data_IF_710409984223
#
_entry.id   IF_710409984223
#
_cell.length_a   1.000
_cell.length_b   1.000
_cell.length_c   1.000
_cell.angle_alpha   90.00
_cell.angle_beta   90.00
_cell.angle_gamma   90.00
#
_symmetry.space_group_name_H-M   'P 1'
#
loop_
_entity.id
_entity.type
_entity.pdbx_description
1 polymer ?
#
# COMPACT_ATOMS: atom_id res chain seq x y z
N UNK A 1 16.18 25.35 -7.41
CA UNK A 1 16.16 24.55 -6.09
C UNK A 1 16.07 23.09 -6.67
N UNK A 2 17.03 22.34 -6.54
CA UNK A 2 16.89 20.60 -7.01
C UNK A 2 15.46 19.80 -5.62
N UNK A 3 14.54 19.51 -6.46
CA UNK A 3 13.71 18.87 -5.57
C UNK A 3 14.60 17.52 -6.23
N UNK A 4 15.55 16.88 -5.58
CA UNK A 4 15.80 15.33 -5.35
C UNK A 4 14.57 14.47 -4.80
N UNK A 5 14.48 13.33 -5.75
CA UNK A 5 12.89 12.86 -5.50
C UNK A 5 13.32 12.01 -4.49
N UNK A 6 15.06 11.80 -3.87
CA UNK A 6 15.76 11.04 -3.12
C UNK A 6 15.20 11.80 -1.54
N UNK A 7 15.20 12.93 -1.34
CA UNK A 7 15.46 13.81 -0.41
C UNK A 7 13.80 13.57 -0.20
N UNK A 8 13.01 14.16 -1.08
CA UNK A 8 11.80 13.51 -0.72
C UNK A 8 11.27 12.18 -0.08
N UNK A 9 11.88 11.20 -0.52
CA UNK A 9 11.42 10.09 -0.46
C UNK A 9 12.02 9.81 1.63
N UNK A 10 12.85 10.35 2.04
CA UNK A 10 13.59 10.78 3.17
C UNK A 10 13.13 11.65 4.59
N UNK A 11 12.60 12.62 3.87
CA UNK A 11 11.67 13.28 4.62
C UNK A 11 10.01 12.45 4.99
N UNK A 12 9.81 11.77 3.72
CA UNK A 12 8.59 10.79 3.98
C UNK A 12 8.99 10.34 4.98
N UNK A 13 9.86 9.18 5.07
CA UNK A 13 10.41 8.22 6.27
C UNK A 13 10.63 8.90 7.80
N UNK A 14 10.85 10.36 7.76
CA UNK A 14 10.79 11.08 8.54
C UNK A 14 9.26 11.46 9.30
N UNK A 15 8.40 11.96 8.25
CA UNK A 15 7.30 12.39 8.46
C UNK A 15 6.30 11.30 9.11
N UNK A 16 6.87 9.65 8.82
CA UNK A 16 5.88 8.82 8.95
C UNK A 16 6.01 8.62 10.31
N UNK A 17 7.20 8.62 10.79
CA UNK A 17 7.93 8.48 12.65
C UNK A 17 7.50 9.69 13.31
N UNK A 18 7.50 11.11 12.84
CA UNK A 18 7.04 12.04 13.33
C UNK A 18 5.38 11.66 13.78
N UNK A 19 4.29 11.28 12.89
CA UNK A 19 3.32 10.90 13.16
C UNK A 19 2.79 9.59 14.33
N UNK A 20 3.63 8.67 13.97
CA UNK A 20 3.24 7.66 14.85
C UNK A 20 3.68 8.25 16.41
N UNK A 21 5.11 9.20 16.14
CA UNK A 21 5.11 9.33 17.63
C UNK A 21 4.39 10.78 18.45
N UNK A 22 3.52 11.50 17.50
CA UNK A 22 2.30 12.56 17.82
C UNK A 22 1.01 12.38 17.81
N UNK A 23 0.76 11.67 16.66
CA UNK A 23 -0.53 10.89 16.58
C UNK A 23 -0.79 9.82 16.98
N UNK A 24 -0.04 8.75 16.89
CA UNK A 24 -0.13 7.48 17.40
C UNK A 24 0.00 6.46 15.94
N UNK A 25 0.56 5.37 16.17
CA UNK A 25 0.70 4.26 15.39
C UNK A 25 0.26 3.60 14.51
N UNK A 26 0.01 3.33 13.06
CA UNK A 26 -1.22 2.49 12.61
C UNK A 26 -0.85 1.57 12.23
N UNK A 27 -1.65 0.55 11.95
CA UNK A 27 -1.18 -1.03 11.11
C UNK A 27 -1.04 -2.01 12.62
N UNK A 28 -0.88 -1.62 13.83
CA UNK A 28 -1.01 -2.53 14.75
C UNK A 28 -2.32 -2.83 15.34
N UNK A 29 -2.16 -4.42 15.57
CA UNK A 29 -3.21 -5.47 15.62
C UNK A 29 -4.28 -5.12 17.39
N UNK A 30 -3.51 -4.24 17.96
CA UNK A 30 -3.81 -4.55 19.61
C UNK A 30 -3.78 -2.82 19.87
N UNK A 31 -3.68 -2.37 21.12
CA UNK A 31 -3.64 -1.30 21.89
C UNK A 31 -1.93 -1.28 22.41
N UNK A 32 -1.48 -2.26 23.12
CA UNK A 32 -0.01 -2.77 23.28
C UNK A 32 0.83 -2.61 22.52
N UNK A 33 0.45 -3.21 21.40
CA UNK A 33 1.44 -3.05 20.16
C UNK A 33 1.84 -1.49 19.36
N UNK A 34 0.50 -0.69 20.01
CA UNK A 34 0.40 0.80 19.13
C UNK A 34 1.38 1.72 20.02
N UNK A 35 1.19 0.91 21.00
CA UNK A 35 1.71 1.84 22.56
C UNK A 35 3.28 1.55 22.32
N UNK A 36 3.84 0.18 21.75
CA UNK A 36 5.28 0.10 21.87
C UNK A 36 5.90 0.77 20.61
N UNK A 37 4.39 0.60 19.39
CA UNK A 37 5.53 1.38 18.56
C UNK A 37 5.42 2.77 18.39
N UNK A 38 4.83 3.92 19.22
CA UNK A 38 4.97 4.76 19.41
C UNK A 38 5.82 5.19 20.80
N UNK A 39 6.24 4.48 21.35
CA UNK A 39 7.46 4.66 21.98
C UNK A 39 8.89 4.35 21.52
N UNK A 40 8.52 3.50 20.70
CA UNK A 40 9.67 3.45 19.71
C UNK A 40 10.17 4.45 18.86
N UNK A 41 9.04 4.82 18.12
CA UNK A 41 8.74 5.90 17.19
C UNK A 41 9.41 7.43 18.37
N UNK A 42 8.99 7.62 19.11
CA UNK A 42 9.46 8.79 19.96
C UNK A 42 11.07 8.49 20.48
N UNK A 43 11.37 7.15 20.82
CA UNK A 43 12.85 7.28 21.24
C UNK A 43 13.94 7.42 20.00
N UNK A 44 13.06 6.67 18.99
CA UNK A 44 14.23 7.34 17.69
C UNK A 44 14.27 8.77 17.25
N UNK A 45 13.31 9.42 17.34
CA UNK A 45 13.03 10.66 17.52
C UNK A 45 14.17 11.62 17.94
N UNK A 46 14.18 11.04 19.59
CA UNK A 46 14.90 12.01 20.80
C UNK A 46 16.16 11.49 21.04
N UNK A 47 16.79 10.57 20.51
CA UNK A 47 18.11 9.76 20.98
C UNK A 47 18.83 10.14 19.97
N UNK A 48 20.24 10.59 19.94
CA UNK A 48 20.97 10.70 18.95
C UNK A 48 21.63 9.11 18.55
N UNK A 49 21.44 8.85 17.31
CA UNK A 49 22.03 7.85 16.83
C UNK A 49 22.63 7.32 15.03
N UNK A 50 23.55 6.50 14.64
CA UNK A 50 23.86 6.60 13.84
C UNK A 50 22.86 6.85 12.67
N UNK A 51 21.62 5.74 12.96
CA UNK A 51 20.55 5.14 11.93
C UNK A 51 20.01 6.96 11.94
N UNK A 52 19.67 7.69 12.77
CA UNK A 52 19.16 8.85 12.40
C UNK A 52 19.85 9.63 12.20
N UNK A 53 21.14 9.82 12.10
CA UNK A 53 21.84 10.35 11.50
C UNK A 53 22.19 10.47 9.96
N UNK A 54 21.85 9.13 9.56
CA UNK A 54 22.28 9.31 7.85
C UNK A 54 20.55 9.46 7.67
N UNK A 55 19.47 9.14 8.52
CA UNK A 55 18.14 9.41 7.49
C UNK A 55 17.82 11.02 7.64
N UNK A 56 18.99 11.98 9.06
CA UNK A 56 18.73 13.36 8.33
C UNK A 56 19.50 13.61 7.28
N UNK A 57 20.49 13.37 7.25
CA UNK A 57 21.76 13.77 6.14
C UNK A 57 20.71 13.72 5.13
N UNK A 58 20.11 12.68 4.84
CA UNK A 58 19.85 11.90 3.22
C UNK A 58 18.34 12.78 3.06
N UNK A 59 17.73 12.64 4.04
CA UNK A 59 16.56 14.10 3.98
C UNK A 59 16.68 15.93 4.08
N UNK A 60 18.40 16.10 4.26
CA UNK A 60 18.68 17.42 3.86
C UNK A 60 18.69 18.10 5.57
N UNK A 61 18.51 17.27 6.35
CA UNK A 61 18.34 18.24 8.17
C UNK A 61 18.87 17.99 8.65
N UNK A 62 19.33 18.53 9.93
CA UNK A 62 20.42 18.46 10.89
C UNK A 62 19.71 17.38 12.02
N UNK A 63 20.11 16.58 12.42
CA UNK A 63 19.88 15.55 13.78
C UNK A 63 19.32 16.18 14.75
N UNK A 64 20.45 17.12 15.27
CA UNK A 64 20.52 17.74 16.94
C UNK A 64 19.03 18.30 16.80
N UNK A 65 18.83 19.55 15.78
CA UNK A 65 17.76 20.52 15.56
C UNK A 65 16.29 19.34 15.50
N UNK A 66 16.24 18.38 15.13
CA UNK A 66 15.21 17.62 14.34
C UNK A 66 15.30 17.19 16.03
N UNK A 67 15.83 16.50 17.19
CA UNK A 67 15.93 15.99 18.18
C UNK A 67 15.39 16.84 19.09
N UNK A 68 15.70 18.16 18.81
CA UNK A 68 15.32 19.10 19.63
C UNK A 68 14.04 19.77 19.48
N UNK A 69 13.59 19.93 18.17
CA UNK A 69 12.34 20.40 18.05
C UNK A 69 11.26 18.87 18.50
N UNK A 70 11.57 18.03 17.94
CA UNK A 70 10.65 16.56 18.51
C UNK A 70 10.34 16.61 20.00
N UNK A 71 11.77 16.53 20.92
CA UNK A 71 11.59 16.61 22.54
C UNK A 71 10.36 17.95 22.83
N UNK A 72 10.52 19.55 22.28
CA UNK A 72 9.87 19.93 22.82
C UNK A 72 8.02 19.57 22.17
N UNK A 73 8.32 19.18 21.19
CA UNK A 73 6.48 18.66 20.58
C UNK A 73 6.45 17.59 21.25
N UNK A 74 6.56 16.40 21.64
CA UNK A 74 6.55 15.13 23.03
C UNK A 74 6.23 15.65 24.00
N UNK A 75 6.69 17.02 24.63
CA UNK A 75 6.52 17.27 26.06
C UNK A 75 5.23 17.94 25.90
N UNK A 76 4.55 18.27 24.85
CA UNK A 76 3.31 18.78 24.58
C UNK A 76 2.13 17.87 24.50
N UNK A 77 2.52 16.37 23.84
CA UNK A 77 1.72 15.42 23.50
C UNK A 77 1.31 14.21 24.53
N UNK A 78 0.30 14.09 24.37
CA UNK A 78 -0.51 13.07 25.00
C UNK A 78 0.39 11.73 25.09
N UNK A 79 0.49 11.18 26.70
CA UNK A 79 1.22 10.06 26.69
C UNK A 79 0.99 8.63 25.48
N UNK A 80 1.77 7.97 25.53
CA UNK A 80 1.61 6.86 24.47
C UNK A 80 0.27 6.28 24.42
N UNK A 81 0.50 5.57 25.91
CA UNK A 81 -1.06 4.75 26.51
C UNK A 81 -2.31 5.36 25.78
N UNK A 82 -2.21 7.04 25.68
CA UNK A 82 -3.43 7.75 26.12
C UNK A 82 -3.59 7.46 24.06
N UNK A 83 -2.48 7.39 23.14
CA UNK A 83 -2.22 7.58 21.82
C UNK A 83 -2.74 6.65 21.58
N UNK A 84 -2.48 5.41 22.05
CA UNK A 84 -2.94 4.20 21.93
C UNK A 84 -3.99 3.82 21.64
N UNK A 85 -4.60 4.45 22.86
CA UNK A 85 -6.47 3.90 23.09
C UNK A 85 -7.19 4.22 22.22
N UNK A 86 -6.52 5.85 21.51
CA UNK A 86 -7.41 6.61 20.23
C UNK A 86 -7.58 5.57 18.77
N UNK A 87 -7.54 5.11 18.37
CA UNK A 87 -7.65 4.47 17.16
C UNK A 87 -8.07 5.66 16.15
N UNK A 88 -8.93 6.70 15.98
CA UNK A 88 -9.63 7.22 15.44
C UNK A 88 -9.01 8.56 15.12
N UNK A 89 -8.08 9.03 16.03
CA UNK A 89 -7.19 10.11 16.06
C UNK A 89 -5.90 9.53 15.08
N UNK A 90 -5.22 8.96 14.61
CA UNK A 90 -4.44 8.39 13.76
C UNK A 90 -4.34 7.61 12.42
N UNK A 91 -6.19 7.59 12.14
CA UNK A 91 -6.22 7.11 10.82
C UNK A 91 -7.41 8.73 10.32
N UNK A 92 -7.34 8.99 11.46
CA UNK A 92 -8.00 10.65 10.61
C UNK A 92 -7.21 11.53 10.35
N UNK A 93 -5.85 11.94 10.68
CA UNK A 93 -4.71 12.17 9.99
C UNK A 93 -4.29 11.79 8.96
N UNK A 94 -3.86 10.76 8.53
CA UNK A 94 -3.50 9.84 7.33
C UNK A 94 -4.38 10.34 6.52
N UNK A 95 -6.04 10.53 6.54
CA UNK A 95 -6.96 10.75 5.73
C UNK A 95 -6.80 12.33 5.45
N UNK A 96 -6.48 13.12 6.20
CA UNK A 96 -6.55 14.84 6.39
C UNK A 96 -5.47 14.87 5.64
N UNK A 97 -3.89 14.47 5.45
CA UNK A 97 -2.85 14.01 5.03
C UNK A 97 -3.54 14.86 3.50
N UNK A 98 -2.98 16.28 2.41
CA UNK A 98 -3.41 16.27 1.23
C UNK A 98 -2.81 15.50 0.42
N UNK A 99 -3.88 14.39 -0.35
CA UNK A 99 -3.66 13.44 -1.13
C UNK A 99 -3.30 14.10 -2.32
N UNK A 100 -2.21 14.59 -2.96
CA UNK A 100 -1.58 14.89 -4.10
C UNK A 100 -3.50 14.98 -4.77
N UNK A 101 -4.14 16.08 -5.08
CA UNK A 101 -5.52 16.24 -6.08
C UNK A 101 -4.84 15.60 -7.38
N UNK A 102 -5.81 14.27 -7.11
CA UNK A 102 -5.64 13.49 -8.53
C UNK A 102 -6.18 14.50 -9.50
N UNK A 103 -5.53 14.65 -10.64
CA UNK A 103 -6.03 15.49 -11.70
C UNK A 103 -7.73 16.05 -11.66
N UNK A 104 -8.43 17.19 -11.64
CA UNK A 104 -10.05 16.47 -11.42
C UNK A 104 -10.25 16.42 -12.95
N UNK A 105 -10.92 15.22 -12.66
CA UNK A 105 -11.57 14.57 -13.95
C UNK A 105 -12.28 15.59 -14.73
N UNK A 106 -11.34 16.25 -15.64
CA UNK A 106 -12.34 17.01 -17.01
C UNK A 106 -13.74 16.28 -17.27
N UNK A 107 -14.35 16.74 -17.19
CA UNK A 107 -15.94 15.84 -17.73
C UNK A 107 -15.82 15.31 -19.20
N UNK A 108 -15.63 14.40 -19.59
CA UNK A 108 -15.39 13.71 -20.75
C UNK A 108 -16.39 14.02 -21.58
N UNK A 109 -17.38 14.72 -21.39
CA UNK A 109 -18.83 15.24 -22.45
C UNK A 109 -17.81 16.36 -23.27
N UNK A 110 -16.64 17.28 -22.51
CA UNK A 110 -16.33 18.65 -23.67
C UNK A 110 -15.30 18.95 -24.24
N UNK A 111 -14.53 17.61 -24.32
CA UNK A 111 -13.82 17.55 -25.63
C UNK A 111 -13.76 16.66 -26.59
N UNK A 112 -13.49 17.89 -27.66
CA UNK A 112 -14.24 17.07 -29.22
C UNK A 112 -12.48 16.29 -29.59
N UNK A 113 -13.27 14.79 -30.20
CA UNK A 113 -12.21 14.03 -30.95
C UNK A 113 -11.97 13.96 -32.50
N UNK A 114 -10.80 14.15 -32.73
CA UNK A 114 -11.04 13.84 -34.37
C UNK A 114 -10.16 12.72 -34.60
N UNK A 115 -11.15 12.11 -35.61
CA UNK A 115 -10.97 10.52 -36.03
C UNK A 115 -11.38 10.52 -37.86
N UNK A 116 -10.23 10.30 -38.30
CA UNK A 116 -10.70 10.34 -39.75
C UNK A 116 -11.26 11.71 -40.48
N UNK A 117 -10.54 13.03 -40.28
CA UNK A 117 -11.15 13.65 -40.55
C UNK A 117 -12.37 14.38 -40.20
N UNK A 118 -13.37 13.72 -39.55
CA UNK A 118 -14.23 14.02 -38.66
C UNK A 118 -13.92 14.35 -37.09
N UNK A 119 -14.37 15.68 -36.69
CA UNK A 119 -14.36 16.21 -35.38
C UNK A 119 -15.83 16.16 -34.94
N UNK A 120 -15.79 15.05 -33.52
CA UNK A 120 -17.34 15.18 -32.54
C UNK A 120 -16.79 14.54 -31.24
N UNK A 121 -17.94 14.96 -30.98
CA UNK A 121 -18.18 15.11 -29.30
C UNK A 121 -17.37 13.66 -28.73
N UNK A 122 -17.46 12.93 -27.50
CA UNK A 122 -17.25 11.77 -27.42
C UNK A 122 -18.66 11.20 -26.98
N UNK A 123 -19.49 11.72 -27.37
CA UNK A 123 -21.41 11.09 -27.01
C UNK A 123 -21.55 10.77 -28.08
N UNK A 124 -21.14 11.81 -29.44
CA UNK A 124 -21.60 11.42 -30.52
C UNK A 124 -20.71 10.26 -31.40
N UNK A 125 -19.44 10.34 -30.96
CA UNK A 125 -18.61 9.37 -30.99
C UNK A 125 -18.84 7.57 -30.43
N UNK A 126 -19.24 7.98 -28.96
CA UNK A 126 -19.99 6.69 -28.40
C UNK A 126 -21.13 6.10 -29.80
N UNK A 127 -22.51 6.85 -30.07
CA UNK A 127 -23.73 6.35 -30.22
C UNK A 127 -22.99 5.98 -32.13
N UNK A 128 -21.94 6.32 -32.78
CA UNK A 128 -21.12 5.83 -33.73
C UNK A 128 -20.80 4.79 -33.83
N UNK A 129 -19.74 4.68 -32.59
CA UNK A 129 -18.99 3.09 -32.28
C UNK A 129 -20.00 2.04 -31.79
N UNK A 130 -20.78 2.61 -30.88
CA UNK A 130 -21.56 1.45 -30.36
C UNK A 130 -20.91 1.28 -28.83
N UNK A 131 -19.70 1.83 -28.62
CA UNK A 131 -19.30 2.22 -27.09
C UNK A 131 -20.02 3.39 -26.31
N UNK A 132 -19.63 2.96 -25.17
CA UNK A 132 -20.07 4.24 -23.34
C UNK A 132 -19.06 4.43 -23.47
N UNK A 133 -19.49 6.46 -23.45
CA UNK A 133 -18.51 7.69 -23.25
C UNK A 133 -17.83 6.82 -21.92
N UNK A 134 -18.10 6.44 -21.45
CA UNK A 134 -17.26 5.63 -19.98
C UNK A 134 -16.09 4.98 -20.29
N UNK A 135 -16.51 4.11 -21.76
CA UNK A 135 -15.21 3.24 -22.09
C UNK A 135 -14.44 3.87 -23.22
N UNK A 136 -14.53 4.80 -23.95
CA UNK A 136 -13.56 5.85 -24.65
C UNK A 136 -12.94 6.45 -23.33
N UNK A 137 -13.50 6.94 -22.73
CA UNK A 137 -12.72 8.11 -21.61
C UNK A 137 -11.42 7.15 -20.81
N UNK A 138 -12.45 5.72 -20.53
CA UNK A 138 -11.13 4.80 -19.58
C UNK A 138 -9.87 4.67 -20.47
N UNK A 139 -10.14 4.32 -21.57
CA UNK A 139 -9.12 3.90 -23.37
C UNK A 139 -8.35 5.04 -23.34
N UNK A 140 -8.50 6.09 -22.91
CA UNK A 140 -7.43 7.63 -23.02
C UNK A 140 -6.73 8.20 -21.79
N UNK A 141 -7.83 7.63 -20.79
CA UNK A 141 -6.94 7.65 -19.38
C UNK A 141 -5.82 6.60 -19.80
N UNK A 142 -5.88 5.98 -20.33
CA UNK A 142 -4.84 4.46 -20.09
C UNK A 142 -3.68 4.76 -21.50
N UNK A 143 -3.85 6.43 -21.77
CA UNK A 143 -2.94 6.69 -22.85
C UNK A 143 -3.18 5.57 -24.26
N UNK A 144 -4.30 5.25 -24.67
CA UNK A 144 -4.71 5.38 -25.87
C UNK A 144 -4.91 5.61 -26.61
N UNK A 145 -4.05 5.76 -28.38
CA UNK A 145 -4.57 6.87 -29.02
C UNK A 145 -5.92 6.33 -29.81
N UNK A 146 -7.00 7.66 -30.09
CA UNK A 146 -7.78 8.31 -30.22
C UNK A 146 -8.72 6.92 -31.31
N UNK A 147 -7.56 6.69 -32.69
CA UNK A 147 -8.10 5.20 -33.31
C UNK A 147 -8.46 4.28 -32.54
N UNK A 148 -7.79 3.30 -32.05
CA UNK A 148 -7.87 2.17 -31.18
C UNK A 148 -8.44 2.49 -29.95
N UNK A 149 -8.90 3.63 -29.63
CA UNK A 149 -10.22 4.02 -28.14
C UNK A 149 -11.47 3.68 -28.97
N UNK A 150 -11.78 4.22 -30.46
CA UNK A 150 -12.57 3.62 -30.79
C UNK A 150 -12.82 3.06 -31.69
N UNK A 151 -12.05 1.88 -32.43
CA UNK A 151 -12.05 0.69 -33.28
C UNK A 151 -12.26 -0.47 -32.57
N UNK A 152 -11.45 -0.42 -31.21
CA UNK A 152 -11.69 -2.01 -30.71
C UNK A 152 -12.56 -2.20 -29.78
N UNK A 153 -12.93 -3.75 -29.84
CA UNK A 153 -14.25 -3.97 -29.41
C UNK A 153 -13.57 -4.12 -27.63
N UNK A 154 -14.80 -3.89 -26.79
CA UNK A 154 -14.73 -4.34 -25.39
C UNK A 154 -15.25 -5.96 -25.10
N UNK A 155 -14.37 -6.29 -24.64
CA UNK A 155 -14.29 -7.93 -24.27
C UNK A 155 -14.82 -7.81 -22.66
N UNK A 156 -16.71 -8.53 -22.96
CA UNK A 156 -17.10 -8.26 -21.70
C UNK A 156 -16.76 -8.99 -20.47
N UNK A 157 -15.98 -8.49 -19.36
CA UNK A 157 -16.06 -9.14 -18.38
C UNK A 157 -17.04 -9.70 -17.82
N UNK A 158 -16.67 -11.56 -18.14
CA UNK A 158 -17.54 -12.10 -17.38
C UNK A 158 -17.93 -11.71 -15.58
N UNK A 159 -18.80 -11.19 -15.31
CA UNK A 159 -18.89 -10.77 -13.87
C UNK A 159 -19.13 -12.47 -13.47
N UNK A 160 -17.99 -12.66 -12.59
CA UNK A 160 -18.05 -14.22 -11.87
C UNK A 160 -19.63 -13.16 -10.80
N UNK A 161 -21.18 -13.33 -11.22
CA UNK A 161 -21.90 -13.80 -10.29
C UNK A 161 -21.26 -14.97 -8.91
N UNK A 162 -20.95 -14.36 -8.16
CA UNK A 162 -20.71 -15.70 -6.85
C UNK A 162 -22.05 -15.65 -6.67
N UNK A 163 -22.76 -16.81 -6.35
CA UNK A 163 -23.85 -17.11 -6.39
C UNK A 163 -23.91 -16.99 -4.59
N UNK A 164 -22.97 -17.53 -3.94
CA UNK A 164 -22.61 -17.66 -2.51
C UNK A 164 -22.51 -16.66 -1.71
N UNK A 165 -23.13 -15.32 -2.23
CA UNK A 165 -23.85 -14.41 -0.89
C UNK A 165 -25.27 -13.95 -1.18
N UNK A 166 -26.04 -14.32 -0.13
CA UNK A 166 -27.33 -13.98 0.54
C UNK A 166 -28.56 -14.43 -0.52
N UNK A 167 -28.38 -15.60 -1.40
CA UNK A 167 -29.59 -16.07 -2.09
C UNK A 167 -30.13 -16.98 -1.24
N UNK A 168 -31.54 -17.05 -0.57
CA UNK A 168 -31.76 -18.78 0.20
C UNK A 168 -31.99 -19.83 -0.70
N UNK A 169 -31.69 -21.03 -0.53
CA UNK A 169 -32.04 -21.92 -1.00
C UNK A 169 -31.05 -22.86 -2.32
N UNK A 170 -30.99 -24.19 -1.00
CA UNK A 170 -30.11 -25.54 -1.78
C UNK A 170 -28.48 -25.56 -1.95
N UNK A 171 -27.63 -25.69 -1.43
CA UNK A 171 -26.34 -25.68 -1.16
C UNK A 171 -25.92 -26.89 -2.06
N UNK A 172 -25.55 -26.37 -3.05
CA UNK A 172 -24.67 -27.27 -4.24
C UNK A 172 -23.59 -27.04 -3.80
N UNK A 173 -22.56 -27.89 -3.18
CA UNK A 173 -21.03 -27.23 -3.10
C UNK A 173 -20.24 -27.11 -4.41
N UNK A 174 -20.08 -25.64 -4.33
CA UNK A 174 -19.18 -25.00 -5.12
C UNK A 174 -17.77 -24.42 -4.81
N UNK A 175 -16.78 -24.92 -4.73
CA UNK A 175 -15.80 -24.52 -4.48
C UNK A 175 -14.99 -22.53 -4.33
N UNK A 176 -15.47 -22.37 -2.94
CA UNK A 176 -14.55 -20.86 -2.52
C UNK A 176 -13.39 -20.59 -3.71
N UNK A 177 -13.25 -19.55 -3.89
CA UNK A 177 -12.13 -19.11 -4.92
C UNK A 177 -11.09 -19.25 -4.08
N UNK A 178 -9.70 -19.93 -4.29
CA UNK A 178 -8.19 -19.86 -3.91
C UNK A 178 -7.63 -21.39 -3.54
N UNK A 179 -8.28 -22.52 -5.13
CA UNK A 179 -7.35 -23.60 -4.48
C UNK A 179 -7.91 -24.18 -6.22
N UNK A 180 -6.48 -24.27 -6.46
CA UNK A 180 -6.71 -25.22 -7.99
C UNK A 180 -6.99 -26.76 -8.00
N UNK A 181 -8.60 -26.83 -8.65
CA UNK A 181 -9.03 -28.38 -9.01
C UNK A 181 -8.35 -29.66 -8.49
N UNK A 182 -7.02 -29.31 -9.11
CA UNK A 182 -5.69 -30.48 -9.04
C UNK A 182 -5.27 -30.31 -7.54
N UNK A 183 -5.45 -30.28 -6.60
CA UNK A 183 -5.18 -30.19 -5.28
C UNK A 183 -6.35 -31.25 -4.81
N UNK A 184 -5.60 -32.82 -4.76
CA UNK A 184 -6.35 -33.64 -3.69
C UNK A 184 -6.54 -33.03 -2.58
N UNK A 185 -7.96 -33.25 -1.88
CA UNK A 185 -8.35 -33.02 -0.87
C UNK A 185 -7.04 -34.24 0.60
N UNK A 186 -6.06 -32.33 1.06
CA UNK A 186 -5.35 -32.80 1.64
C UNK A 186 -5.60 -33.80 2.87
N UNK A 187 -4.90 -35.03 3.17
CA UNK A 187 -5.18 -35.82 3.74
C UNK A 187 -4.50 -35.03 5.49
N UNK A 188 -4.38 -34.19 6.13
CA UNK A 188 -4.03 -33.43 6.83
C UNK A 188 -2.57 -33.02 6.75
N UNK A 189 -2.22 -31.78 6.65
CA UNK A 189 -0.97 -31.43 6.62
C UNK A 189 -0.40 -31.83 8.14
N UNK A 190 0.34 -32.41 8.25
CA UNK A 190 0.40 -32.85 9.81
C UNK A 190 1.30 -31.92 10.87
N UNK A 191 1.09 -30.69 10.67
CA UNK A 191 1.10 -29.76 11.83
C UNK A 191 0.88 -30.00 13.14
N UNK A 192 1.42 -31.24 13.35
CA UNK A 192 1.44 -31.92 14.88
C UNK A 192 2.47 -33.05 15.33
N UNK A 193 3.33 -32.97 14.95
CA UNK A 193 4.77 -33.45 16.09
C UNK A 193 5.85 -32.64 15.64
N UNK A 194 6.39 -31.82 16.34
CA UNK A 194 7.81 -32.01 15.46
C UNK A 194 8.64 -32.86 14.83
N UNK A 195 9.50 -32.96 13.81
CA UNK A 195 10.18 -33.94 13.15
C UNK A 195 11.55 -33.37 13.17
N UNK A 196 11.81 -33.63 14.78
CA UNK A 196 13.39 -33.62 15.15
C UNK A 196 14.44 -34.89 14.38
N UNK A 197 14.22 -34.76 12.94
CA UNK A 197 14.88 -35.11 12.13
C UNK A 197 16.45 -34.90 12.13
N UNK A 198 17.28 -35.11 13.22
CA UNK A 198 18.89 -34.61 13.09
C UNK A 198 19.11 -35.56 12.38
N UNK A 199 20.40 -34.83 11.04
CA UNK A 199 20.77 -35.89 10.11
C UNK A 199 21.99 -36.26 11.28
N UNK A 200 22.62 -37.52 10.97
CA UNK A 200 23.56 -38.05 11.52
C UNK A 200 24.75 -37.68 10.53
N UNK A 201 25.43 -36.42 10.78
CA UNK A 201 26.48 -36.07 10.31
C UNK A 201 27.50 -36.24 10.89
N UNK A 202 28.33 -37.42 10.51
CA UNK A 202 29.80 -37.75 11.39
C UNK A 202 30.77 -36.85 10.69
N UNK A 203 31.44 -36.11 11.45
CA UNK A 203 32.53 -34.97 11.06
C UNK A 203 33.40 -36.10 11.58
N UNK A 204 34.72 -36.29 10.63
CA UNK A 204 35.71 -36.88 10.80
C UNK A 204 36.35 -35.58 11.24
N UNK A 205 37.77 -35.69 12.23
CA UNK A 205 38.76 -34.48 12.77
C UNK A 205 39.57 -34.94 11.98
N UNK A 206 39.92 -33.47 11.43
CA UNK A 206 40.60 -33.31 10.65
C UNK A 206 42.17 -33.09 10.61
N UNK A 207 42.79 -34.15 10.05
CA UNK A 207 44.32 -34.33 10.56
C UNK A 207 45.32 -32.94 10.63
N UNK A 208 46.09 -32.92 11.42
CA UNK A 208 46.56 -31.57 11.70
C UNK A 208 48.17 -31.43 10.66
N UNK A 209 47.65 -30.25 10.21
CA UNK A 209 49.10 -30.05 9.26
C UNK A 209 50.08 -28.97 10.45
N UNK A 210 50.97 -29.68 10.85
CA UNK A 210 52.15 -29.02 11.62
C UNK A 210 53.00 -28.04 10.74
N UNK A 211 53.35 -26.91 11.23
CA UNK A 211 54.77 -25.93 10.88
C UNK A 211 54.41 -25.25 9.61
#
# INVERSE_FOLDING_TARGET
>A
MSNSPERALWQEVLLIQVDDALLGATGAGSREHREILIGKARAYLTTPSPDLAVVCSLAGMDMEAVIEAMRAKIANAPSPAELASNRKLSANTQRKRPKEAKPKRIAPAAKPLTYNGTTLTTQQWADRTGLTVTQIYSRLNQGWTVERALTQPVIPRKRNHNPGWGTTGETVVAHGPGVGSDFRKCEGTGGGRSAQDRPKISFSPNEKVEA
#
